data_IF_582481534243
#
_entry.id   IF_582481534243
#
_cell.length_a   1.000
_cell.length_b   1.000
_cell.length_c   1.000
_cell.angle_alpha   90.00
_cell.angle_beta   90.00
_cell.angle_gamma   90.00
#
_symmetry.space_group_name_H-M   'P 1'
#
loop_
_entity.id
_entity.type
_entity.pdbx_description
1 polymer ?
#
# COMPACT_ATOMS: atom_id res chain seq x y z
N UNK A 1 -19.33 -24.68 -11.35
CA UNK A 1 -17.56 -24.61 -11.04
C UNK A 1 -17.40 -23.26 -10.75
N UNK A 2 -16.71 -22.89 -9.59
CA UNK A 2 -16.39 -21.36 -9.12
C UNK A 2 -15.51 -20.54 -9.99
N UNK A 3 -16.02 -19.60 -10.54
CA UNK A 3 -15.16 -18.78 -11.29
C UNK A 3 -14.31 -18.36 -10.77
N UNK A 4 -12.81 -18.31 -11.51
CA UNK A 4 -11.44 -18.21 -10.27
C UNK A 4 -11.34 -17.06 -11.27
N UNK A 5 -10.44 -16.46 -10.24
CA UNK A 5 -9.96 -15.30 -10.40
C UNK A 5 -8.46 -14.90 -10.13
N UNK A 6 -7.96 -14.35 -10.99
CA UNK A 6 -6.64 -13.85 -10.98
C UNK A 6 -6.13 -12.79 -10.88
N UNK A 7 -5.20 -12.93 -10.06
CA UNK A 7 -4.68 -11.58 -8.73
C UNK A 7 -3.17 -11.39 -9.35
N UNK A 8 -3.14 -9.89 -9.62
CA UNK A 8 -1.67 -9.52 -10.10
C UNK A 8 -1.55 -8.63 -8.89
N UNK A 9 -0.09 -8.55 -7.94
CA UNK A 9 0.63 -7.24 -7.69
C UNK A 9 1.39 -6.84 -8.75
N UNK A 10 1.56 -5.93 -9.79
CA UNK A 10 2.68 -5.43 -10.45
C UNK A 10 3.55 -4.35 -9.61
N UNK A 11 5.06 -4.57 -9.08
CA UNK A 11 5.54 -3.64 -8.74
C UNK A 11 6.41 -3.18 -9.85
N UNK A 12 7.53 -1.96 -9.64
CA UNK A 12 8.66 -1.81 -10.66
C UNK A 12 9.86 -2.61 -11.29
N UNK A 13 9.11 -3.50 -10.45
CA UNK A 13 10.80 -4.93 -10.80
C UNK A 13 10.24 -6.11 -10.57
N UNK A 14 8.53 -6.29 -9.98
CA UNK A 14 8.52 -7.59 -10.27
C UNK A 14 6.89 -8.02 -10.07
N UNK A 15 6.63 -9.05 -11.21
CA UNK A 15 5.58 -9.01 -11.31
C UNK A 15 5.01 -10.77 -10.23
N UNK A 16 3.66 -10.49 -9.69
CA UNK A 16 3.45 -11.15 -8.85
C UNK A 16 2.24 -11.90 -8.99
N UNK A 17 1.70 -13.17 -8.96
CA UNK A 17 0.68 -13.71 -9.69
C UNK A 17 -0.15 -14.59 -8.55
N UNK A 18 -1.16 -14.53 -8.13
CA UNK A 18 -1.94 -15.54 -7.49
C UNK A 18 -3.43 -16.40 -7.99
N UNK A 19 -3.92 -17.07 -7.55
CA UNK A 19 -5.59 -17.28 -8.20
C UNK A 19 -6.04 -17.50 -6.96
N UNK A 20 -6.85 -16.90 -6.73
CA UNK A 20 -8.51 -16.96 -5.79
C UNK A 20 -9.42 -17.61 -6.57
N UNK A 21 -10.75 -18.51 -5.62
CA UNK A 21 -11.83 -18.54 -6.25
C UNK A 21 -13.00 -17.27 -6.05
N UNK A 22 -13.94 -17.05 -6.56
CA UNK A 22 -14.57 -16.35 -6.68
C UNK A 22 -15.41 -16.14 -5.07
N UNK A 23 -15.72 -17.33 -4.43
CA UNK A 23 -16.81 -16.99 -3.32
C UNK A 23 -15.54 -17.44 -2.32
N UNK A 24 -13.93 -17.23 -2.15
CA UNK A 24 -13.09 -16.87 -1.10
C UNK A 24 -12.05 -15.97 -1.67
N UNK A 25 -12.24 -15.15 -1.70
CA UNK A 25 -11.07 -13.98 -2.57
C UNK A 25 -10.27 -14.10 -1.82
N UNK A 26 -10.07 -14.25 -0.39
CA UNK A 26 -8.99 -14.01 0.59
C UNK A 26 -8.13 -15.12 0.67
N UNK A 27 -8.19 -16.47 0.20
CA UNK A 27 -7.35 -17.58 0.22
C UNK A 27 -6.89 -17.62 -1.22
N UNK A 28 -6.07 -16.55 -1.64
CA UNK A 28 -5.29 -16.34 -2.73
C UNK A 28 -3.97 -17.28 -2.83
N UNK A 29 -3.91 -18.36 -3.18
CA UNK A 29 -3.00 -18.98 -3.56
C UNK A 29 -1.83 -18.65 -5.08
N UNK A 30 -0.29 -18.66 -4.46
CA UNK A 30 0.49 -17.90 -5.41
C UNK A 30 0.87 -19.05 -6.37
N UNK A 31 0.62 -18.46 -7.82
CA UNK A 31 0.99 -18.79 -8.73
C UNK A 31 2.47 -18.87 -9.46
N UNK A 32 3.15 -17.83 -9.56
CA UNK A 32 4.08 -17.32 -9.59
C UNK A 32 4.85 -16.22 -9.41
N UNK A 33 6.16 -16.08 -9.76
CA UNK A 33 6.57 -14.24 -9.59
C UNK A 33 8.06 -14.43 -10.77
N UNK A 34 7.71 -13.42 -11.37
CA UNK A 34 8.57 -12.96 -12.35
C UNK A 34 9.07 -11.57 -12.26
N UNK A 35 10.19 -11.13 -13.20
CA UNK A 35 10.58 -9.88 -13.62
C UNK A 35 9.70 -9.22 -13.75
N UNK A 36 9.31 -8.01 -13.68
CA UNK A 36 8.06 -7.47 -14.07
C UNK A 36 8.63 -6.82 -15.99
N UNK A 37 7.67 -6.80 -16.59
CA UNK A 37 8.25 -7.23 -18.13
C UNK A 37 8.44 -5.43 -18.54
N UNK A 38 9.33 -5.32 -19.70
CA UNK A 38 9.68 -3.97 -19.80
C UNK A 38 8.95 -3.34 -20.83
N UNK A 39 7.78 -3.92 -21.49
CA UNK A 39 7.22 -3.64 -22.50
C UNK A 39 5.63 -3.96 -23.00
N UNK A 40 4.62 -3.24 -23.43
CA UNK A 40 3.57 -3.64 -23.61
C UNK A 40 3.01 -4.93 -23.72
N UNK A 41 4.18 -5.10 -24.88
CA UNK A 41 3.75 -6.78 -25.69
C UNK A 41 4.30 -7.74 -24.58
N UNK A 42 5.59 -8.11 -24.14
CA UNK A 42 5.86 -9.11 -23.01
C UNK A 42 5.09 -9.22 -21.74
N UNK A 43 4.26 -7.54 -21.44
CA UNK A 43 3.11 -7.43 -20.05
C UNK A 43 1.92 -8.42 -20.75
N UNK A 44 1.13 -8.33 -22.10
CA UNK A 44 0.17 -8.60 -22.35
C UNK A 44 0.87 -10.47 -22.74
N UNK A 45 1.67 -10.20 -23.21
CA UNK A 45 1.75 -12.01 -23.25
C UNK A 45 1.86 -12.69 -22.03
N UNK A 46 3.12 -11.92 -20.75
CA UNK A 46 2.76 -12.74 -19.90
C UNK A 46 1.17 -13.16 -19.19
N UNK A 47 0.20 -11.45 -18.81
CA UNK A 47 -0.76 -11.46 -18.33
C UNK A 47 -1.75 -12.28 -19.30
N UNK A 48 -1.92 -12.84 -20.48
CA UNK A 48 -2.90 -13.45 -21.43
C UNK A 48 -2.56 -14.90 -21.26
N UNK A 49 -1.21 -15.43 -21.05
CA UNK A 49 -0.57 -16.56 -20.58
C UNK A 49 -1.36 -17.26 -19.50
N UNK A 50 -1.60 -15.88 -18.31
CA UNK A 50 -1.45 -16.67 -17.01
C UNK A 50 -3.17 -16.69 -16.92
N UNK A 51 -4.06 -15.97 -17.23
CA UNK A 51 -5.53 -15.61 -17.48
C UNK A 51 -5.75 -17.38 -18.55
N UNK A 52 -5.17 -17.45 -19.65
CA UNK A 52 -5.90 -19.03 -20.07
C UNK A 52 -4.79 -20.04 -19.48
N UNK A 53 -4.06 -19.59 -19.04
CA UNK A 53 -3.78 -21.30 -18.07
C UNK A 53 -4.32 -21.58 -16.98
N UNK A 54 -5.10 -20.60 -16.43
CA UNK A 54 -6.27 -20.53 -15.31
C UNK A 54 -7.10 -20.82 -15.65
N UNK A 55 -8.16 -20.78 -16.33
CA UNK A 55 -9.40 -20.13 -17.30
C UNK A 55 -10.18 -19.18 -16.42
N UNK A 56 -9.38 -17.95 -15.98
CA UNK A 56 -9.80 -16.75 -15.37
C UNK A 56 -10.40 -15.89 -15.97
N UNK A 57 -11.98 -15.74 -15.75
CA UNK A 57 -12.70 -14.25 -16.87
C UNK A 57 -13.01 -13.27 -15.72
N UNK A 58 -12.06 -13.22 -14.50
CA UNK A 58 -11.81 -11.94 -13.33
C UNK A 58 -10.33 -11.91 -13.35
N UNK A 59 -10.08 -10.67 -13.62
CA UNK A 59 -8.61 -9.80 -13.15
C UNK A 59 -8.71 -9.05 -12.38
N UNK A 60 -8.06 -9.18 -10.72
CA UNK A 60 -7.73 -7.88 -10.27
C UNK A 60 -5.88 -7.75 -10.69
N UNK A 61 -5.40 -6.32 -10.67
CA UNK A 61 -4.48 -6.29 -10.97
C UNK A 61 -4.21 -4.82 -10.49
N UNK A 62 -2.90 -4.42 -9.49
CA UNK A 62 -2.38 -3.68 -8.74
C UNK A 62 -1.60 -3.25 -9.48
N UNK A 63 -0.97 -1.86 -9.61
CA UNK A 63 0.01 -1.06 -9.99
C UNK A 63 0.86 0.24 -9.39
N UNK A 64 1.76 -0.01 -9.33
CA UNK A 64 2.76 1.18 -8.26
C UNK A 64 2.29 2.28 -9.81
N UNK A 65 1.10 2.99 -9.18
CA UNK A 65 1.00 4.19 -10.18
C UNK A 65 -0.83 4.84 -9.66
N UNK A 66 -1.53 5.70 -10.69
CA UNK A 66 -2.35 6.07 -10.89
C UNK A 66 -3.47 5.14 -11.85
N UNK A 67 -4.90 4.55 -11.24
CA UNK A 67 -5.47 3.53 -12.19
C UNK A 67 -7.03 4.83 -12.07
N UNK A 68 -7.80 4.91 -13.04
CA UNK A 68 -9.29 5.44 -13.31
C UNK A 68 -9.89 3.83 -13.98
N UNK A 69 -11.12 4.06 -13.14
CA UNK A 69 -11.92 2.27 -13.68
C UNK A 69 -11.04 1.40 -14.08
N UNK A 70 -10.77 1.37 -15.41
CA UNK A 70 -9.94 0.24 -15.92
C UNK A 70 -8.72 0.88 -16.78
N UNK A 71 -8.36 2.10 -16.92
CA UNK A 71 -7.13 2.43 -17.25
C UNK A 71 -6.12 2.55 -16.58
N UNK A 72 -4.84 2.62 -17.05
CA UNK A 72 -3.96 3.19 -16.26
C UNK A 72 -3.47 4.46 -16.65
N UNK A 73 -3.56 5.00 -15.86
CA UNK A 73 -3.54 6.90 -16.14
C UNK A 73 -1.62 7.57 -16.11
N UNK A 74 -0.91 6.97 -15.14
CA UNK A 74 0.23 7.32 -14.93
C UNK A 74 1.29 6.23 -13.93
N UNK A 75 1.92 5.26 -15.03
CA UNK A 75 2.84 4.06 -14.24
C UNK A 75 4.59 4.94 -13.82
N UNK A 76 4.74 5.47 -12.78
CA UNK A 76 5.76 5.74 -13.40
C UNK A 76 7.48 5.29 -13.78
N UNK A 77 7.11 4.06 -13.16
CA UNK A 77 8.18 2.83 -13.54
C UNK A 77 8.31 2.06 -14.81
N UNK A 78 6.53 2.18 -15.08
CA UNK A 78 6.64 1.51 -15.73
C UNK A 78 5.48 2.03 -17.18
N UNK A 79 6.31 3.01 -17.61
CA UNK A 79 5.85 4.25 -18.30
C UNK A 79 4.98 3.38 -19.62
N UNK A 80 5.39 1.91 -20.14
CA UNK A 80 4.68 1.61 -21.50
C UNK A 80 2.92 0.94 -21.02
N UNK A 81 2.63 1.12 -19.83
CA UNK A 81 1.47 0.87 -19.11
C UNK A 81 0.50 2.32 -19.81
N UNK A 82 1.20 3.62 -19.84
CA UNK A 82 0.32 4.77 -19.56
C UNK A 82 -1.17 4.69 -20.56
N UNK A 83 -1.83 5.29 -20.49
CA UNK A 83 -3.16 5.10 -21.21
C UNK A 83 -3.62 3.57 -21.72
N UNK A 84 -3.06 2.76 -21.36
CA UNK A 84 -3.75 0.98 -21.79
C UNK A 84 -4.99 1.17 -20.86
N UNK A 85 -6.21 0.65 -21.57
CA UNK A 85 -7.18 0.38 -21.05
C UNK A 85 -7.62 -0.96 -21.27
N UNK A 86 -7.53 -1.64 -19.85
CA UNK A 86 -7.80 -3.25 -19.97
C UNK A 86 -8.87 -4.01 -20.21
N UNK A 87 -9.96 -2.87 -20.05
CA UNK A 87 -11.31 -3.81 -20.54
C UNK A 87 -11.31 -3.42 -21.65
N UNK A 88 -10.75 -2.72 -22.89
CA UNK A 88 -10.60 -2.76 -24.25
C UNK A 88 -9.60 -3.96 -24.79
N UNK A 89 -8.60 -3.80 -23.97
CA UNK A 89 -7.64 -4.99 -24.41
C UNK A 89 -7.56 -6.41 -24.11
N UNK A 90 -8.84 -6.93 -22.89
CA UNK A 90 -9.46 -7.89 -22.52
C UNK A 90 -11.18 -8.00 -22.70
N UNK A 91 -11.75 -8.41 -23.94
CA UNK A 91 -12.81 -8.32 -23.97
C UNK A 91 -13.52 -9.80 -23.19
N UNK A 92 -14.00 -9.75 -22.45
CA UNK A 92 -14.85 -10.89 -21.64
C UNK A 92 -14.26 -10.78 -20.44
N UNK A 93 -13.45 -10.34 -20.17
CA UNK A 93 -12.64 -10.66 -18.44
C UNK A 93 -13.19 -9.20 -17.56
N UNK A 94 -13.31 -9.55 -16.51
CA UNK A 94 -13.78 -8.25 -15.42
C UNK A 94 -13.08 -8.27 -14.75
N UNK A 95 -12.30 -6.71 -14.97
CA UNK A 95 -11.62 -6.06 -14.17
C UNK A 95 -11.57 -5.37 -13.37
N UNK A 96 -11.02 -5.53 -12.05
CA UNK A 96 -10.60 -4.54 -11.13
C UNK A 96 -8.88 -4.24 -11.15
N UNK A 97 -9.03 -2.89 -11.87
CA UNK A 97 -7.96 -2.33 -11.85
C UNK A 97 -7.44 -1.14 -10.16
N UNK A 98 -6.32 -1.34 -9.55
CA UNK A 98 -6.02 -0.49 -8.62
C UNK A 98 -4.75 0.08 -8.30
N UNK A 99 -4.47 0.88 -7.52
CA UNK A 99 -3.34 0.76 -6.71
C UNK A 99 -2.52 0.07 -5.76
N UNK A 100 -1.33 -0.21 -5.67
CA UNK A 100 -0.42 -0.98 -4.65
C UNK A 100 -1.61 -0.54 -3.66
N UNK A 101 -1.04 0.30 -2.55
CA UNK A 101 -2.15 0.98 -1.58
C UNK A 101 -3.18 0.71 -1.42
N UNK A 102 -4.42 1.42 -2.23
CA UNK A 102 -5.52 0.94 -2.26
C UNK A 102 -5.90 -0.53 -2.39
N UNK A 103 -5.32 -1.30 -2.74
CA UNK A 103 -5.28 -2.61 -2.86
C UNK A 103 -4.72 -3.53 -1.60
N UNK A 104 -4.30 -2.65 -1.06
CA UNK A 104 -4.15 -3.46 0.46
C UNK A 104 -4.82 -2.98 1.83
N UNK A 105 -4.95 -2.03 1.01
CA UNK A 105 -6.90 -1.29 2.14
C UNK A 105 -7.72 -2.41 2.08
N UNK A 106 -8.15 -2.56 0.52
CA UNK A 106 -9.51 -3.21 0.02
C UNK A 106 -8.94 -4.70 0.81
N UNK A 107 -7.67 -5.33 0.94
CA UNK A 107 -7.63 -6.62 1.54
C UNK A 107 -8.03 -6.56 2.97
N UNK A 108 -7.34 -5.91 3.76
CA UNK A 108 -7.51 -5.30 5.18
C UNK A 108 -9.35 -4.64 5.59
N UNK A 109 -9.98 -4.32 4.82
CA UNK A 109 -11.18 -3.91 4.80
C UNK A 109 -12.23 -5.27 4.47
N UNK A 110 -11.75 -6.05 3.64
CA UNK A 110 -12.71 -6.95 3.11
C UNK A 110 -12.57 -8.03 3.82
N UNK A 111 -11.14 -8.51 4.75
CA UNK A 111 -11.15 -9.81 5.59
C UNK A 111 -9.89 -9.61 6.56
N UNK A 112 -9.33 -8.47 6.92
CA UNK A 112 -8.14 -7.93 7.50
C UNK A 112 -8.24 -6.79 8.81
N UNK A 113 -7.24 -6.58 9.27
CA UNK A 113 -7.34 -5.70 10.40
C UNK A 113 -8.55 -4.42 10.24
N UNK A 114 -9.32 -3.96 9.06
CA UNK A 114 -9.97 -3.30 8.95
C UNK A 114 -11.46 -3.36 8.64
N UNK A 115 -11.44 -4.75 9.20
CA UNK A 115 -13.16 -5.39 9.33
C UNK A 115 -14.22 -4.81 9.67
N UNK A 116 -15.01 -4.05 8.99
CA UNK A 116 -16.25 -3.53 10.11
C UNK A 116 -15.91 -1.80 10.47
N UNK A 117 -14.88 -1.62 9.95
CA UNK A 117 -14.56 -0.61 9.76
C UNK A 117 -15.38 0.50 8.58
N UNK A 118 -15.26 2.03 8.96
CA UNK A 118 -16.10 2.97 7.81
C UNK A 118 -14.71 3.75 7.61
N UNK A 119 -14.22 4.32 8.57
CA UNK A 119 -12.64 5.34 8.90
C UNK A 119 -11.80 4.71 9.23
N UNK A 120 -10.91 4.80 8.30
CA UNK A 120 -9.09 4.11 8.65
C UNK A 120 -8.22 4.87 7.29
N UNK A 121 -7.30 5.01 8.00
CA UNK A 121 -5.68 5.31 6.94
C UNK A 121 -5.18 3.91 6.89
N UNK A 122 -4.37 3.90 5.90
CA UNK A 122 -3.66 2.23 5.85
C UNK A 122 -2.44 3.58 4.96
N UNK A 123 -0.93 2.68 6.06
CA UNK A 123 -0.05 3.62 5.12
C UNK A 123 0.87 2.36 5.16
N UNK A 124 1.58 2.00 4.30
CA UNK A 124 2.24 1.06 3.35
C UNK A 124 3.96 1.20 3.22
N UNK A 125 4.59 1.08 4.32
CA UNK A 125 5.91 1.51 4.47
C UNK A 125 6.89 0.59 4.49
N UNK A 126 7.59 0.50 2.93
CA UNK A 126 7.93 -0.49 2.42
C UNK A 126 9.41 0.27 1.89
N UNK A 127 9.89 0.53 0.81
CA UNK A 127 11.10 1.09 -0.34
C UNK A 127 10.78 2.58 -0.19
N UNK A 128 9.42 2.66 -0.35
CA UNK A 128 8.85 4.03 -0.56
C UNK A 128 8.06 4.27 0.86
N UNK A 129 6.78 5.24 0.57
CA UNK A 129 5.54 5.38 1.58
C UNK A 129 4.41 5.40 0.88
N UNK A 130 3.45 4.36 0.46
CA UNK A 130 2.54 4.30 0.01
C UNK A 130 1.31 4.32 0.98
N UNK A 131 0.44 4.73 0.51
CA UNK A 131 -1.21 5.03 1.54
C UNK A 131 -2.55 5.12 0.86
N UNK A 132 -3.46 4.81 1.77
CA UNK A 132 -5.16 4.73 0.94
C UNK A 132 -5.62 5.42 2.19
N UNK A 133 -6.72 5.71 2.02
CA UNK A 133 -8.20 5.97 3.11
C UNK A 133 -9.18 5.42 2.67
N UNK A 134 -9.93 4.97 3.68
CA UNK A 134 -11.26 4.54 3.72
C UNK A 134 -11.71 5.63 4.41
N UNK A 135 -13.32 6.18 3.89
CA UNK A 135 -13.92 7.15 4.40
C UNK A 135 -15.88 7.05 4.01
N UNK A 136 -16.12 6.81 5.07
CA UNK A 136 -17.81 6.27 5.05
C UNK A 136 -17.83 5.04 4.38
N UNK A 137 -16.50 4.20 4.50
CA UNK A 137 -16.76 2.80 3.97
C UNK A 137 -16.70 2.53 2.84
N UNK A 138 -15.94 3.49 1.97
CA UNK A 138 -15.45 3.34 0.39
C UNK A 138 -13.91 3.95 0.72
N UNK A 139 -13.13 3.67 -0.51
CA UNK A 139 -11.42 3.64 -0.61
C UNK A 139 -11.68 5.02 -1.58
N UNK A 140 -11.03 5.83 -0.86
CA UNK A 140 -11.26 7.20 -1.30
C UNK A 140 -10.26 7.06 -3.17
N UNK A 141 -10.66 7.61 -3.66
CA UNK A 141 -9.44 7.50 -5.34
C UNK A 141 -8.83 9.10 -5.63
N UNK A 142 -10.11 9.84 -5.10
CA UNK A 142 -9.39 11.34 -5.72
C UNK A 142 -9.47 11.78 -6.72
N UNK A 143 -9.20 12.97 -7.38
CA UNK A 143 -9.27 12.84 -8.58
C UNK A 143 -8.25 12.50 -9.59
N UNK A 144 -8.64 11.89 -10.83
CA UNK A 144 -8.23 10.72 -11.28
C UNK A 144 -6.97 9.66 -10.63
N UNK A 145 -7.77 8.94 -9.79
CA UNK A 145 -6.86 8.40 -8.71
C UNK A 145 -6.12 8.72 -7.94
N UNK A 146 -5.93 10.10 -8.08
CA UNK A 146 -4.24 10.16 -7.76
C UNK A 146 -4.59 10.85 -5.60
N UNK A 147 -5.39 10.42 -5.02
CA UNK A 147 -5.70 10.44 -3.56
C UNK A 147 -4.68 9.70 -2.81
N UNK A 148 -4.63 10.13 -1.75
CA UNK A 148 -3.21 9.65 -0.53
C UNK A 148 -2.16 9.47 -0.88
N UNK A 149 -1.33 10.65 -1.44
CA UNK A 149 0.10 10.37 -1.77
C UNK A 149 0.55 10.75 -0.59
N UNK A 150 0.42 10.14 0.68
CA UNK A 150 0.98 10.85 1.71
C UNK A 150 2.83 11.05 2.23
N UNK A 151 3.13 10.32 1.03
CA UNK A 151 4.93 10.36 1.48
C UNK A 151 5.19 11.35 0.57
N UNK A 152 4.15 12.79 0.37
CA UNK A 152 4.51 13.94 0.34
C UNK A 152 4.17 14.76 1.45
N UNK A 153 2.99 13.89 1.90
CA UNK A 153 3.13 15.34 3.66
C UNK A 153 4.43 15.44 3.71
N UNK A 154 4.06 16.94 4.16
CA UNK A 154 5.38 17.47 4.74
C UNK A 154 5.18 18.31 6.29
N UNK A 155 5.55 18.00 7.41
CA UNK A 155 5.63 18.89 8.36
C UNK A 155 6.99 19.51 9.08
N UNK A 156 7.57 20.07 8.26
CA UNK A 156 9.10 21.08 7.84
C UNK A 156 8.69 22.17 7.47
N UNK A 157 8.80 23.30 7.87
CA UNK A 157 8.67 24.25 6.69
C UNK A 157 9.99 25.18 6.17
N UNK A 158 10.80 24.19 6.64
CA UNK A 158 12.48 24.71 5.82
C UNK A 158 12.58 23.61 4.57
N UNK A 159 11.63 22.42 4.17
CA UNK A 159 12.18 21.76 3.16
C UNK A 159 11.87 22.66 2.38
N UNK A 160 12.99 22.46 1.45
CA UNK A 160 13.04 23.30 -0.21
C UNK A 160 11.72 22.03 -0.87
N UNK A 161 11.63 21.38 -0.89
CA UNK A 161 10.79 20.21 -1.60
C UNK A 161 11.87 19.64 -2.43
N UNK A 162 11.57 18.50 -3.36
CA UNK A 162 11.43 18.21 -4.68
C UNK A 162 10.61 17.22 -5.62
N UNK A 163 10.89 17.17 -6.91
CA UNK A 163 10.21 16.08 -7.96
C UNK A 163 10.59 15.19 -7.83
N UNK A 164 11.19 14.65 -6.98
CA UNK A 164 11.37 12.58 -7.12
C UNK A 164 10.85 12.05 -5.69
N UNK A 165 10.84 12.91 -4.55
CA UNK A 165 10.15 11.83 -4.02
C UNK A 165 10.06 12.53 -2.78
N UNK A 166 8.44 12.57 -1.98
CA UNK A 166 7.85 13.87 -0.91
C UNK A 166 8.90 13.30 0.15
N UNK A 167 8.41 14.86 1.20
CA UNK A 167 8.96 14.31 2.54
C UNK A 167 9.19 13.96 3.20
N UNK A 168 8.25 13.20 3.77
CA UNK A 168 7.87 12.34 4.63
C UNK A 168 8.47 10.86 4.34
N UNK A 169 8.35 10.66 2.80
CA UNK A 169 8.76 9.38 2.28
C UNK A 169 10.40 9.56 2.35
N UNK A 170 11.04 10.91 2.44
CA UNK A 170 12.57 10.78 2.92
C UNK A 170 13.20 10.95 4.27
N UNK A 171 11.98 10.92 4.86
CA UNK A 171 12.14 11.36 6.59
C UNK A 171 12.03 9.66 6.88
N UNK A 172 10.67 9.21 6.68
CA UNK A 172 10.51 7.41 6.97
C UNK A 172 10.22 6.55 6.02
N UNK A 173 10.62 6.57 5.05
CA UNK A 173 10.46 5.22 4.33
C UNK A 173 11.78 4.15 4.53
N UNK A 174 11.76 2.67 4.21
CA UNK A 174 12.40 1.93 4.55
C UNK A 174 13.55 2.44 4.23
N UNK A 175 14.16 3.93 3.27
CA UNK A 175 15.39 4.05 2.47
C UNK A 175 15.90 4.98 3.30
N UNK A 176 14.96 5.53 3.89
CA UNK A 176 15.55 6.40 5.10
C UNK A 176 15.97 5.97 6.43
N UNK A 177 15.04 4.74 6.58
CA UNK A 177 15.51 3.66 8.03
C UNK A 177 16.89 3.30 7.62
N UNK A 178 17.01 2.83 6.15
CA UNK A 178 18.58 1.92 5.65
C UNK A 178 19.32 3.57 6.02
N UNK A 179 19.18 4.31 5.40
CA UNK A 179 20.32 5.70 6.03
C UNK A 179 20.82 6.16 7.38
N UNK A 180 19.07 5.79 7.99
CA UNK A 180 19.53 6.21 9.75
C UNK A 180 20.50 4.56 10.08
N UNK A 181 20.07 3.63 9.86
CA UNK A 181 21.07 2.70 10.29
C UNK A 181 22.60 2.28 9.47
N UNK A 182 22.99 2.93 8.15
CA UNK A 182 24.33 3.15 8.15
C UNK A 182 25.00 4.01 8.51
N UNK A 183 24.18 5.62 9.09
CA UNK A 183 24.94 6.46 9.77
C UNK A 183 25.35 6.15 11.23
N UNK A 184 24.93 4.54 12.09
CA UNK A 184 25.31 4.78 12.87
C UNK A 184 26.50 2.60 12.92
N UNK A 185 26.74 2.77 11.93
CA UNK A 185 27.61 1.15 11.38
C UNK A 185 26.45 0.44 11.11
N UNK A 186 25.35 0.23 11.12
CA UNK A 186 24.15 -1.21 10.91
C UNK A 186 24.20 -1.02 9.30
N UNK A 187 23.74 -2.23 8.51
CA UNK A 187 23.72 -2.56 7.55
C UNK A 187 22.74 -1.76 6.90
N UNK A 188 21.39 -1.97 7.07
CA UNK A 188 20.33 -1.72 7.05
C UNK A 188 19.01 -1.47 7.94
N UNK A 189 17.61 -0.52 7.73
CA UNK A 189 16.66 -0.82 8.52
C UNK A 189 16.41 -1.78 9.43
N UNK A 190 16.10 -2.61 8.74
CA UNK A 190 15.87 -4.18 9.72
C UNK A 190 16.49 -4.64 10.67
N UNK A 191 17.71 -4.24 10.34
CA UNK A 191 18.56 -4.43 11.71
C UNK A 191 18.84 -3.33 12.89
N UNK A 192 18.71 -1.92 12.15
CA UNK A 192 18.44 -0.43 12.82
C UNK A 192 16.76 -1.27 13.88
N UNK A 193 16.26 -1.81 13.90
CA UNK A 193 14.92 -2.32 14.09
C UNK A 193 14.94 -2.88 15.09
N UNK A 194 15.96 -4.20 14.87
CA UNK A 194 16.10 -5.15 15.45
C UNK A 194 16.96 -4.78 16.67
N UNK A 195 17.96 -3.77 16.30
CA UNK A 195 19.00 -3.21 17.83
C UNK A 195 17.93 -2.77 18.94
N UNK A 196 17.13 -1.50 17.96
CA UNK A 196 16.24 -0.94 19.10
C UNK A 196 15.30 -1.86 19.93
N UNK A 197 14.72 -3.01 19.29
CA UNK A 197 13.73 -4.10 19.82
C UNK A 197 14.59 -4.66 20.99
N UNK A 198 16.44 -4.96 21.21
CA UNK A 198 17.41 -5.01 21.97
C UNK A 198 17.73 -3.95 22.97
N UNK A 199 16.32 -2.85 22.88
CA UNK A 199 16.93 -1.34 24.07
C UNK A 199 18.62 -0.71 23.20
N UNK A 200 19.05 -1.46 22.40
CA UNK A 200 19.95 -0.36 22.07
C UNK A 200 19.83 1.05 22.06
N UNK A 201 20.31 2.14 23.05
CA UNK A 201 20.19 3.28 22.80
C UNK A 201 20.58 4.44 21.47
N UNK A 202 21.80 3.81 20.89
CA UNK A 202 21.63 4.37 19.43
C UNK A 202 20.87 4.32 18.75
N UNK A 203 21.23 2.68 18.21
CA UNK A 203 19.25 2.49 17.69
C UNK A 203 18.13 2.62 17.84
N UNK A 204 17.70 3.77 18.87
CA UNK A 204 16.60 3.91 19.26
C UNK A 204 16.55 5.96 18.73
N UNK A 205 17.90 6.31 19.14
CA UNK A 205 18.25 7.46 19.22
C UNK A 205 17.84 7.86 17.90
N UNK A 206 19.08 6.93 16.45
CA UNK A 206 18.61 6.88 15.22
C UNK A 206 17.54 6.52 14.28
N UNK A 207 16.90 6.08 15.09
CA UNK A 207 15.39 5.64 14.74
C UNK A 207 14.39 6.79 15.33
N UNK A 208 14.12 7.42 16.11
CA UNK A 208 13.31 8.72 16.46
C UNK A 208 13.18 9.56 16.15
N UNK A 209 14.28 10.47 15.04
CA UNK A 209 13.47 11.81 14.09
C UNK A 209 12.57 10.92 13.02
N UNK A 210 12.72 9.51 12.20
CA UNK A 210 11.84 9.13 11.31
C UNK A 210 10.72 8.96 11.88
N UNK A 211 10.54 8.74 12.78
CA UNK A 211 9.03 8.75 13.95
C UNK A 211 8.45 9.29 14.19
N UNK A 212 8.87 10.47 14.77
CA UNK A 212 8.57 12.07 14.83
C UNK A 212 8.59 12.59 13.68
N UNK A 213 8.89 12.66 12.55
CA UNK A 213 8.16 13.61 11.33
C UNK A 213 7.25 12.39 10.68
N UNK A 214 7.08 10.88 11.50
CA UNK A 214 6.11 10.38 10.54
C UNK A 214 4.67 10.64 11.97
N UNK A 215 4.95 10.65 12.97
CA UNK A 215 4.02 11.21 13.71
C UNK A 215 3.43 12.95 13.38
N UNK A 216 4.12 13.58 13.51
CA UNK A 216 3.33 15.01 13.11
C UNK A 216 2.82 14.70 11.81
N UNK A 217 3.61 14.56 10.54
CA UNK A 217 2.52 14.24 9.22
C UNK A 217 1.04 13.72 9.39
N UNK A 218 0.68 12.60 10.16
CA UNK A 218 -0.04 11.57 10.46
C UNK A 218 -0.93 12.86 11.61
N UNK A 219 -0.60 13.84 12.06
CA UNK A 219 -1.67 14.37 12.72
C UNK A 219 -2.08 15.07 12.28
N UNK A 220 -1.65 15.53 10.83
CA UNK A 220 -2.59 15.97 9.85
C UNK A 220 -3.66 15.56 9.10
N UNK A 221 -3.42 14.27 8.87
CA UNK A 221 -4.19 13.13 8.37
C UNK A 221 -5.56 12.80 9.34
N UNK A 222 -4.76 12.16 10.88
CA UNK A 222 -5.98 12.05 11.47
C UNK A 222 -6.62 13.49 11.76
N UNK A 223 -6.59 14.84 12.43
CA UNK A 223 -7.04 15.47 12.02
C UNK A 223 -8.09 16.17 11.35
N UNK A 224 -7.88 15.85 9.70
CA UNK A 224 -8.77 15.91 9.02
C UNK A 224 -9.82 15.10 9.10
N UNK A 225 -9.16 13.85 8.66
CA UNK A 225 -10.43 12.65 8.76
C UNK A 225 -10.83 11.70 9.77
N UNK A 226 -10.24 11.84 11.06
CA UNK A 226 -11.07 11.53 12.16
C UNK A 226 -11.21 10.17 12.50
N UNK A 227 -10.19 9.33 11.95
CA UNK A 227 -10.26 7.94 11.40
C UNK A 227 -10.48 7.12 12.68
N UNK A 228 -11.12 5.71 12.62
CA UNK A 228 -11.41 4.66 13.54
C UNK A 228 -9.93 4.14 14.15
N UNK A 229 -9.07 4.00 12.77
CA UNK A 229 -7.79 3.11 12.88
C UNK A 229 -6.64 3.52 11.92
N UNK A 230 -5.35 3.84 12.51
CA UNK A 230 -4.64 3.67 11.52
C UNK A 230 -3.92 1.94 11.08
N UNK A 231 -4.06 1.88 9.69
CA UNK A 231 -3.33 0.49 9.50
C UNK A 231 -2.01 0.75 8.82
N UNK A 232 -1.13 -0.20 9.58
CA UNK A 232 0.47 -0.56 9.06
C UNK A 232 0.41 -1.40 8.53
N UNK A 233 0.64 -1.35 6.88
CA UNK A 233 1.41 -2.34 6.05
C UNK A 233 2.31 -2.28 5.60
N UNK A 234 3.24 -3.57 5.08
CA UNK A 234 4.55 -3.17 4.40
C UNK A 234 5.37 -4.07 5.06
N UNK A 235 6.73 -3.54 4.74
CA UNK A 235 7.90 -3.89 6.09
C UNK A 235 7.65 -3.86 7.66
N UNK A 236 7.25 -2.57 8.05
CA UNK A 236 7.56 -1.75 8.97
C UNK A 236 6.43 -2.35 9.94
N UNK A 237 5.13 -3.40 9.06
CA UNK A 237 3.91 -3.37 10.28
C UNK A 237 4.50 -4.64 11.17
N UNK A 238 5.39 -5.74 11.08
CA UNK A 238 6.07 -6.65 12.25
C UNK A 238 7.07 -5.58 13.17
N UNK A 239 7.26 -4.47 13.13
CA UNK A 239 8.00 -3.48 13.87
C UNK A 239 6.96 -2.57 14.65
N UNK A 240 5.85 -2.64 14.66
CA UNK A 240 4.92 -1.71 15.26
C UNK A 240 5.19 -2.11 16.58
N UNK A 241 5.47 -2.90 17.33
CA UNK A 241 6.42 -2.87 18.89
C UNK A 241 7.20 -1.49 19.07
N UNK A 242 8.15 -1.53 18.20
CA UNK A 242 9.10 -0.69 18.25
C UNK A 242 8.79 0.57 17.67
N UNK A 243 8.34 0.88 16.69
CA UNK A 243 7.69 2.18 16.03
C UNK A 243 7.00 2.81 17.32
N UNK A 244 5.94 2.33 17.64
CA UNK A 244 4.82 2.98 17.88
C UNK A 244 5.04 3.33 19.40
N UNK A 245 5.82 3.46 19.99
CA UNK A 245 5.96 4.01 21.21
C UNK A 245 6.95 5.65 20.34
N UNK A 246 8.05 5.71 19.45
CA UNK A 246 8.75 6.31 19.52
C UNK A 246 7.71 7.38 18.45
N UNK A 247 6.60 6.96 17.92
CA UNK A 247 5.79 7.55 16.85
C UNK A 247 5.04 8.64 17.91
N UNK A 248 3.98 7.81 18.90
CA UNK A 248 3.15 8.44 19.34
C UNK A 248 3.36 9.91 19.91
N UNK A 249 4.54 10.11 20.68
CA UNK A 249 4.61 11.42 21.55
C UNK A 249 4.99 12.48 20.43
N UNK A 250 5.02 12.35 18.92
CA UNK A 250 4.56 13.50 18.16
C UNK A 250 3.25 13.86 17.79
N UNK A 251 2.72 12.32 17.20
CA UNK A 251 1.46 12.56 17.08
C UNK A 251 1.03 13.12 17.85
N UNK A 252 0.64 12.79 19.21
CA UNK A 252 -0.24 13.10 20.70
C UNK A 252 -0.03 14.56 20.71
N UNK A 253 1.42 15.16 20.19
CA UNK A 253 1.28 16.70 20.89
C UNK A 253 1.09 17.68 19.55
N UNK A 254 0.48 17.31 18.37
CA UNK A 254 -0.20 17.73 17.62
C UNK A 254 -1.63 17.72 17.75
N UNK A 255 -2.26 16.48 18.46
CA UNK A 255 -3.63 16.40 18.05
C UNK A 255 -4.43 16.58 19.05
N UNK A 256 -5.65 16.98 19.09
CA UNK A 256 -6.38 17.57 19.88
C UNK A 256 -6.76 16.40 20.99
N UNK A 257 -7.23 16.82 22.23
CA UNK A 257 -7.50 15.43 23.36
C UNK A 257 -8.09 14.31 22.93
N UNK A 258 -9.08 14.39 22.41
CA UNK A 258 -9.92 13.54 21.74
C UNK A 258 -10.04 12.70 20.90
N UNK A 259 -8.93 12.75 19.93
CA UNK A 259 -8.56 12.41 18.77
C UNK A 259 -6.97 11.46 19.35
N UNK A 260 -6.47 11.80 20.52
CA UNK A 260 -5.08 10.97 20.79
C UNK A 260 -5.14 9.62 21.05
N UNK A 261 -6.62 9.16 21.48
CA UNK A 261 -7.12 7.46 21.52
C UNK A 261 -7.04 6.44 20.32
N UNK A 262 -6.81 7.30 19.27
CA UNK A 262 -6.36 6.67 17.84
C UNK A 262 -5.88 5.41 17.86
N UNK A 263 -6.84 4.29 17.30
CA UNK A 263 -6.00 2.58 17.49
C UNK A 263 -5.02 2.77 16.23
N UNK A 264 -4.16 2.18 16.98
CA UNK A 264 -2.37 1.78 15.70
C UNK A 264 -2.51 0.11 15.64
N UNK A 265 -2.47 -0.11 14.84
CA UNK A 265 -2.35 -1.90 14.77
C UNK A 265 -1.90 -2.04 13.13
N UNK A 266 -1.19 -3.79 13.32
CA UNK A 266 -0.76 -3.82 12.13
C UNK A 266 -1.61 -4.61 11.11
N UNK A 267 -1.71 -4.42 9.91
CA UNK A 267 -2.56 -4.84 9.12
C UNK A 267 -2.03 -6.77 8.89
N UNK A 268 -3.18 -7.52 8.90
CA UNK A 268 -3.01 -8.98 8.65
C UNK A 268 -2.16 -9.18 7.79
N UNK A 269 -2.15 -9.46 6.79
CA UNK A 269 -1.97 -9.45 5.09
C UNK A 269 -0.78 -9.54 5.26
N UNK A 270 0.30 -8.58 5.67
CA UNK A 270 1.63 -8.43 5.48
C UNK A 270 2.07 -8.41 3.86
N UNK A 271 3.00 -8.78 3.63
CA UNK A 271 3.67 -8.91 1.97
C UNK A 271 2.22 -9.11 1.16
N UNK A 272 1.12 -9.75 1.62
CA UNK A 272 0.29 -10.36 0.90
C UNK A 272 -0.24 -9.38 0.48
N UNK A 273 -0.69 -8.66 1.25
CA UNK A 273 -1.76 -7.42 1.10
C UNK A 273 -2.37 -7.05 -0.47
N UNK A 274 -1.35 -6.77 -1.09
CA UNK A 274 -1.36 -6.04 -2.23
C UNK A 274 -2.08 -7.22 -3.45
N UNK A 275 -1.49 -8.54 -3.19
CA UNK A 275 -2.38 -9.77 -3.81
C UNK A 275 -3.56 -9.86 -3.30
N UNK A 276 -3.83 -10.74 -2.07
CA UNK A 276 -5.15 -10.26 -1.22
C UNK A 276 -6.53 -9.13 -2.17
N UNK A 277 -5.56 -8.37 -1.75
CA UNK A 277 -6.66 -6.84 -2.23
C UNK A 277 -6.66 -6.96 -3.55
N UNK A 278 -5.80 -7.21 -4.68
CA UNK A 278 -6.32 -7.86 -5.77
C UNK A 278 -7.14 -8.68 -6.82
N UNK A 279 -7.63 -9.67 -5.78
CA UNK A 279 -8.62 -10.94 -5.50
C UNK A 279 -9.27 -10.54 -5.12
N UNK A 280 -9.88 -9.38 -4.14
CA UNK A 280 -10.87 -9.15 -3.89
C UNK A 280 -11.61 -8.09 -4.79
N UNK A 281 -10.58 -7.18 -5.16
CA UNK A 281 -11.25 -5.81 -6.85
C UNK A 281 -11.20 -7.06 -8.15
N UNK A 282 -10.54 -8.29 -8.21
CA UNK A 282 -11.18 -8.74 -9.16
C UNK A 282 -12.43 -9.50 -8.97
N UNK A 283 -12.70 -10.18 -7.87
CA UNK A 283 -14.25 -10.37 -7.40
C UNK A 283 -15.25 -9.45 -7.47
N UNK A 284 -14.95 -8.17 -6.83
CA UNK A 284 -16.01 -7.28 -7.21
C UNK A 284 -16.17 -6.23 -8.48
N UNK A 285 -14.67 -6.47 -9.47
CA UNK A 285 -14.22 -6.15 -11.00
C UNK A 285 -14.34 -4.49 -11.13
N UNK A 286 -14.98 -3.73 -12.08
CA UNK A 286 -14.72 -1.54 -11.89
C UNK A 286 -15.46 -1.53 -10.94
N UNK A 287 -15.98 -1.52 -10.07
CA UNK A 287 -16.39 -0.45 -8.95
C UNK A 287 -16.01 -1.40 -7.17
N UNK A 288 -15.33 -1.93 -7.31
CA UNK A 288 -14.47 -2.61 -5.95
C UNK A 288 -14.37 -1.71 -5.01
N UNK A 289 -13.80 0.14 -5.35
CA UNK A 289 -14.25 1.10 -4.19
C UNK A 289 -15.20 1.33 -3.80
N UNK A 290 -16.70 0.74 -4.17
CA UNK A 290 -17.95 0.98 -3.45
C UNK A 290 -18.39 0.20 -2.93
N UNK A 291 -17.71 -1.08 -2.58
CA UNK A 291 -18.34 -2.25 -1.92
C UNK A 291 -17.58 -3.32 -1.29
N UNK A 292 -17.62 -3.37 0.06
CA UNK A 292 -17.18 -4.45 1.23
C UNK A 292 -17.67 -5.25 1.66
N UNK A 293 -18.99 -5.26 1.86
CA UNK A 293 -20.03 -5.81 2.94
C UNK A 293 -20.60 -6.45 1.79
#
# INVERSE_FOLDING_TARGET
MTETILAIDLGGTRFRAGIADLDDPAAVRAVGEWAAPQTLAAFMELLTQQLSAHQATRLGLGIPGLAQGTVCRWVPNLGYLDGLDLATELPGVSVGLGNDAQFALLAEVSAGSAKGLEDAILLAIGTGIGSSVLAGGRIVAGNGGAACSFGWAVADLHDPGEDRSGWLERQASGRALDAAARSIGLADGATLVRAARGRDPAAIEALTPAMQALGAALAGAVALLAPEAIIFAGGVAASLDVLRPLLLPALHRQLPPHLRAIDIRPGQFGPKAGLVGAAFAGAYGPNWRNGHG
#
